data_IF_544944381416
#
_entry.id   IF_544944381416
#
_cell.length_a   1.000
_cell.length_b   1.000
_cell.length_c   1.000
_cell.angle_alpha   90.00
_cell.angle_beta   90.00
_cell.angle_gamma   90.00
#
_symmetry.space_group_name_H-M   'P 1'
#
loop_
_entity.id
_entity.type
_entity.pdbx_description
1 polymer ?
#
# COMPACT_ATOMS: atom_id res chain seq x y z
N UNK A 1 8.21 32.80 -13.73
CA UNK A 1 6.92 31.73 -14.88
C UNK A 1 5.64 32.44 -14.85
N UNK A 2 4.96 32.24 -16.08
CA UNK A 2 4.08 32.66 -16.21
C UNK A 2 2.74 32.09 -16.50
N UNK A 3 1.95 31.66 -15.25
CA UNK A 3 1.04 30.47 -15.17
C UNK A 3 -0.24 30.77 -16.02
N UNK A 4 -0.70 31.94 -16.37
CA UNK A 4 -1.78 32.04 -17.00
C UNK A 4 -1.85 31.20 -18.09
N UNK A 5 -0.84 31.08 -18.79
CA UNK A 5 -0.59 30.82 -20.22
C UNK A 5 -0.78 28.76 -20.08
N UNK A 6 -0.46 28.07 -18.80
CA UNK A 6 -0.37 26.74 -18.31
C UNK A 6 -1.60 26.42 -18.40
N UNK A 7 -1.44 24.77 -18.70
CA UNK A 7 -2.87 24.16 -19.25
C UNK A 7 -3.63 24.36 -18.11
N UNK A 8 -3.71 24.47 -16.71
CA UNK A 8 -4.66 24.78 -15.54
C UNK A 8 -4.78 25.68 -15.39
N UNK A 9 -4.03 26.72 -16.27
CA UNK A 9 -3.81 28.38 -15.52
C UNK A 9 -3.92 29.02 -14.04
N UNK A 10 -2.73 27.93 -13.08
CA UNK A 10 -2.38 28.40 -11.95
C UNK A 10 -1.41 26.90 -11.97
N UNK A 11 -0.35 26.98 -10.54
CA UNK A 11 0.82 26.34 -9.86
C UNK A 11 -0.56 25.02 -9.79
N UNK A 12 0.19 24.02 -10.33
CA UNK A 12 -0.29 22.72 -10.61
C UNK A 12 0.81 21.49 -9.71
N UNK A 13 0.61 20.28 -8.96
CA UNK A 13 1.65 19.73 -8.65
C UNK A 13 1.09 18.46 -8.34
N UNK A 14 2.05 17.15 -8.69
CA UNK A 14 2.02 16.23 -8.46
C UNK A 14 1.69 15.52 -7.05
N UNK A 15 0.17 14.84 -6.90
CA UNK A 15 0.29 14.54 -5.55
C UNK A 15 0.68 13.76 -4.45
N UNK A 16 0.56 13.79 -3.40
CA UNK A 16 1.55 12.77 -2.63
C UNK A 16 0.48 11.59 -1.53
N UNK A 17 -0.44 11.83 -2.24
CA UNK A 17 -1.31 10.43 -1.74
C UNK A 17 -3.37 11.24 -1.96
N UNK A 18 -4.03 10.47 -2.19
CA UNK A 18 -4.91 10.46 -3.28
C UNK A 18 -6.53 10.70 -1.93
N UNK A 19 -5.81 10.51 -0.63
CA UNK A 19 -6.79 9.84 0.48
C UNK A 19 -8.15 10.75 0.42
N UNK A 20 -7.16 12.57 0.87
CA UNK A 20 -8.65 13.43 0.79
C UNK A 20 -10.11 12.90 -0.41
N UNK A 21 -9.36 12.88 -1.58
CA UNK A 21 -10.73 12.40 -2.58
C UNK A 21 -11.23 11.54 -2.16
N UNK A 22 -10.40 10.40 -1.67
CA UNK A 22 -10.73 9.04 -1.43
C UNK A 22 -12.08 9.04 -0.35
N UNK A 23 -11.77 10.23 0.67
CA UNK A 23 -12.57 10.40 1.60
C UNK A 23 -14.12 10.44 1.36
N UNK A 24 -14.17 11.61 0.22
CA UNK A 24 -15.33 12.25 -0.79
C UNK A 24 -16.11 11.16 -1.03
N UNK A 25 -15.12 9.98 -2.00
CA UNK A 25 -15.76 8.98 -2.89
C UNK A 25 -16.09 7.94 -1.44
N UNK A 26 -15.40 7.85 -0.42
CA UNK A 26 -16.10 6.65 0.40
C UNK A 26 -17.59 7.23 1.20
N UNK A 27 -17.83 8.47 1.37
CA UNK A 27 -19.14 8.81 1.85
C UNK A 27 -20.19 8.85 0.86
N UNK A 28 -19.66 8.61 -0.57
CA UNK A 28 -21.22 8.03 -1.34
C UNK A 28 -21.05 6.74 -1.86
N UNK A 29 -19.86 6.16 -1.89
CA UNK A 29 -20.32 4.64 -2.19
C UNK A 29 -19.78 3.58 -1.24
N UNK A 30 -19.42 4.13 -0.11
CA UNK A 30 -19.58 3.03 1.03
C UNK A 30 -18.02 2.52 1.28
N UNK A 31 -17.47 1.84 0.14
CA UNK A 31 -16.25 1.07 -0.13
C UNK A 31 -15.09 1.48 -1.60
N UNK A 32 -13.91 2.02 -1.21
CA UNK A 32 -13.23 2.12 -2.48
C UNK A 32 -11.83 2.04 -2.21
N UNK A 33 -11.28 1.24 -3.14
CA UNK A 33 -9.89 1.55 -3.14
C UNK A 33 -9.44 2.23 -4.00
N UNK A 34 -7.91 2.95 -4.19
CA UNK A 34 -7.56 3.57 -5.52
C UNK A 34 -5.64 2.95 -5.18
N UNK A 35 -5.43 2.51 -6.57
CA UNK A 35 -4.12 1.89 -7.40
C UNK A 35 -3.33 3.04 -8.40
N UNK A 36 -3.06 3.95 -7.56
CA UNK A 36 -2.26 4.83 -8.76
C UNK A 36 -0.55 4.88 -7.92
N UNK A 37 0.05 5.81 -9.30
CA UNK A 37 1.60 6.53 -8.87
C UNK A 37 1.51 7.80 -8.02
N UNK A 38 2.15 7.50 -7.35
CA UNK A 38 2.52 9.17 -6.31
C UNK A 38 3.85 9.20 -5.96
N UNK A 39 4.29 10.80 -6.36
CA UNK A 39 5.43 11.54 -6.16
C UNK A 39 5.94 12.08 -5.03
N UNK A 40 6.75 11.41 -4.13
CA UNK A 40 7.09 11.99 -2.61
C UNK A 40 8.13 13.20 -2.90
N UNK A 41 7.89 14.25 -2.51
CA UNK A 41 9.04 14.79 -2.86
C UNK A 41 9.71 15.20 -1.21
N UNK A 42 11.09 14.46 -1.90
CA UNK A 42 11.94 13.88 -0.74
C UNK A 42 13.11 14.92 -0.55
N UNK A 43 13.04 15.47 0.00
CA UNK A 43 14.58 16.58 0.15
C UNK A 43 15.31 16.16 1.21
N UNK A 44 15.85 14.48 1.12
CA UNK A 44 17.24 13.89 2.15
C UNK A 44 17.55 13.01 0.89
N UNK A 45 19.01 12.52 1.43
CA UNK A 45 19.56 11.84 0.44
C UNK A 45 19.35 10.19 0.42
N UNK A 46 18.90 10.07 -0.83
CA UNK A 46 18.51 8.69 -1.58
C UNK A 46 19.40 7.32 -0.99
N UNK A 47 18.63 6.61 -0.08
CA UNK A 47 18.50 5.45 0.43
C UNK A 47 18.07 4.52 -0.85
N UNK A 48 18.51 3.09 -0.74
CA UNK A 48 17.61 2.30 -2.01
C UNK A 48 16.55 1.69 -1.89
N UNK A 49 15.92 2.50 -0.58
CA UNK A 49 14.49 2.33 -1.02
C UNK A 49 13.75 3.15 -1.02
N UNK A 50 13.75 4.19 -1.39
CA UNK A 50 13.17 5.92 -1.72
C UNK A 50 13.47 5.75 -3.16
N UNK A 51 12.00 5.88 -3.46
CA UNK A 51 11.76 5.93 -5.18
C UNK A 51 11.17 7.34 -5.27
N UNK A 52 11.24 7.86 -6.42
CA UNK A 52 11.17 9.39 -7.17
C UNK A 52 9.49 9.08 -7.72
N UNK A 53 9.23 7.92 -7.85
CA UNK A 53 8.03 7.57 -7.81
C UNK A 53 7.17 6.14 -7.27
N UNK A 54 6.55 5.83 -7.07
CA UNK A 54 5.86 4.37 -6.30
C UNK A 54 4.42 4.50 -6.30
N UNK A 55 3.59 2.85 -6.56
CA UNK A 55 2.55 2.93 -6.75
C UNK A 55 1.89 2.45 -4.99
N UNK A 56 1.01 3.61 -5.33
CA UNK A 56 -0.06 3.73 -3.61
C UNK A 56 -0.90 3.15 -3.77
N UNK A 57 -1.81 1.70 -2.93
CA UNK A 57 -2.95 1.18 -2.89
C UNK A 57 -3.56 1.44 -1.73
N UNK A 58 -4.57 2.67 -1.94
CA UNK A 58 -5.12 3.53 -0.82
C UNK A 58 -6.29 2.67 -0.44
N UNK A 59 -6.68 1.72 0.39
CA UNK A 59 -8.28 1.74 0.70
C UNK A 59 -9.38 2.34 1.82
N UNK A 60 -10.03 3.02 1.40
CA UNK A 60 -10.67 4.02 2.12
C UNK A 60 -12.39 3.25 2.39
N UNK A 61 -13.21 2.86 3.35
CA UNK A 61 -14.06 2.25 3.79
C UNK A 61 -15.09 3.14 4.90
N UNK A 62 -16.10 3.39 4.33
CA UNK A 62 -16.92 4.40 5.29
C UNK A 62 -17.45 3.60 6.60
N UNK A 63 -17.85 4.33 7.72
CA UNK A 63 -18.06 3.66 9.29
C UNK A 63 -16.98 2.71 9.66
N UNK A 64 -16.00 2.39 9.22
CA UNK A 64 -14.57 1.88 9.63
C UNK A 64 -13.62 2.30 10.51
N UNK A 65 -13.65 1.53 11.64
CA UNK A 65 -12.51 2.17 12.53
C UNK A 65 -11.07 1.50 12.14
N UNK A 66 -9.98 1.92 13.47
CA UNK A 66 -8.87 1.90 12.99
C UNK A 66 -8.75 -0.06 12.62
N UNK A 67 -9.29 -0.53 13.98
CA UNK A 67 -9.27 -2.22 14.04
C UNK A 67 -9.70 -2.50 12.33
N UNK A 68 -10.84 -1.82 12.20
CA UNK A 68 -11.58 -2.44 10.64
C UNK A 68 -10.48 -2.60 9.27
N UNK A 69 -10.16 -1.28 9.50
CA UNK A 69 -8.73 -1.18 8.45
C UNK A 69 -7.99 -2.09 8.23
N UNK A 70 -7.33 -2.08 9.91
CA UNK A 70 -6.16 -2.96 10.09
C UNK A 70 -6.56 -4.71 10.00
N UNK A 71 -7.61 -4.98 9.96
CA UNK A 71 -8.40 -6.47 9.93
C UNK A 71 -8.34 -6.39 8.33
N UNK A 72 -9.04 -5.56 7.26
CA UNK A 72 -8.97 -5.35 6.17
C UNK A 72 -7.49 -5.45 5.60
N UNK A 73 -6.49 -4.67 6.17
CA UNK A 73 -4.93 -4.59 5.89
C UNK A 73 -4.66 -6.08 6.48
N UNK A 74 -5.03 -7.29 7.04
CA UNK A 74 -4.08 -8.15 7.37
C UNK A 74 -4.60 -8.99 6.21
N UNK A 75 -6.09 -9.44 6.24
CA UNK A 75 -6.58 -10.23 5.11
C UNK A 75 -6.25 -9.78 3.90
N UNK A 76 -5.91 -8.55 3.09
CA UNK A 76 -5.61 -8.25 1.96
C UNK A 76 -4.16 -8.98 1.95
N UNK A 77 -3.25 -8.73 2.62
CA UNK A 77 -1.80 -9.35 2.62
C UNK A 77 -1.65 -10.99 2.69
N UNK A 78 -2.65 -11.04 3.59
CA UNK A 78 -2.51 -13.02 3.86
C UNK A 78 -2.94 -13.21 2.07
N UNK A 79 -3.97 -12.99 1.99
CA UNK A 79 -4.90 -13.16 0.36
C UNK A 79 -3.69 -13.44 -0.62
N UNK A 80 -3.12 -12.27 -0.35
CA UNK A 80 -1.92 -11.65 -1.84
C UNK A 80 -0.63 -12.73 -1.33
N UNK A 81 -0.55 -13.25 -0.02
CA UNK A 81 0.82 -14.01 -0.25
C UNK A 81 0.31 -15.54 -0.59
N UNK A 82 -0.83 -16.18 -0.03
CA UNK A 82 -1.51 -17.06 -0.03
C UNK A 82 -1.75 -17.17 -1.97
N UNK A 83 -1.99 -16.36 -2.57
CA UNK A 83 -2.12 -15.85 -4.62
C UNK A 83 -0.88 -16.02 -5.02
N UNK A 84 0.24 -15.65 -3.88
CA UNK A 84 1.82 -15.88 -4.69
C UNK A 84 2.23 -17.29 -4.42
N UNK A 85 1.85 -17.51 -3.19
CA UNK A 85 2.35 -18.86 -3.43
C UNK A 85 2.01 -20.15 -4.05
N UNK A 86 0.59 -20.15 -4.36
CA UNK A 86 -0.48 -21.22 -5.23
C UNK A 86 -0.28 -20.82 -6.51
N UNK A 87 -0.23 -19.38 -6.99
CA UNK A 87 0.10 -19.11 -8.29
C UNK A 87 1.43 -19.28 -9.19
N UNK A 88 2.41 -18.64 -7.94
CA UNK A 88 3.38 -18.03 -8.40
C UNK A 88 4.92 -18.97 -7.49
N UNK A 89 4.37 -20.55 -7.38
CA UNK A 89 5.49 -21.22 -6.47
C UNK A 89 6.99 -21.58 -7.40
N UNK A 90 6.86 -21.60 -9.05
CA UNK A 90 8.11 -21.76 -9.31
C UNK A 90 8.94 -20.11 -8.98
N UNK A 91 8.63 -19.31 -9.17
CA UNK A 91 9.34 -18.13 -9.22
C UNK A 91 9.86 -17.66 -7.91
N UNK A 92 8.75 -18.57 -6.68
CA UNK A 92 9.30 -18.12 -5.04
C UNK A 92 10.28 -18.84 -5.04
N UNK A 93 10.08 -20.64 -5.50
CA UNK A 93 11.08 -21.14 -5.34
C UNK A 93 12.61 -21.10 -6.13
N UNK A 94 12.47 -19.96 -7.58
CA UNK A 94 13.37 -19.61 -7.53
C UNK A 94 14.16 -18.28 -6.54
N UNK A 95 13.11 -17.66 -5.83
CA UNK A 95 13.75 -16.54 -5.50
C UNK A 95 14.58 -17.34 -4.08
N UNK A 96 13.77 -18.17 -3.37
CA UNK A 96 14.52 -19.04 -2.23
C UNK A 96 16.10 -19.20 -2.56
N UNK A 97 15.93 -20.07 -3.74
CA UNK A 97 17.31 -20.50 -4.26
C UNK A 97 18.73 -19.44 -4.17
N UNK A 98 18.01 -18.02 -4.76
CA UNK A 98 19.15 -17.32 -5.33
C UNK A 98 19.00 -15.98 -4.73
N UNK A 99 18.07 -15.12 -4.28
CA UNK A 99 18.06 -14.24 -3.14
C UNK A 99 17.58 -14.38 -1.60
N UNK A 100 16.55 -15.11 -0.99
CA UNK A 100 16.38 -15.35 0.36
C UNK A 100 15.85 -16.62 0.44
N UNK A 101 16.69 -17.54 1.35
CA UNK A 101 16.08 -18.80 1.42
C UNK A 101 15.07 -18.81 2.42
N UNK A 102 14.78 -17.93 3.21
CA UNK A 102 13.98 -17.97 4.27
C UNK A 102 12.33 -17.83 3.68
N UNK A 103 12.79 -17.33 1.86
CA UNK A 103 10.98 -16.11 1.56
C UNK A 103 9.91 -17.00 1.71
N UNK A 104 9.91 -18.05 1.05
CA UNK A 104 8.83 -18.75 1.28
C UNK A 104 8.26 -18.77 3.06
N UNK A 105 9.49 -19.37 3.42
CA UNK A 105 9.06 -20.25 4.65
C UNK A 105 8.49 -18.45 5.96
N UNK A 106 8.51 -17.46 5.08
CA UNK A 106 8.76 -16.38 6.07
C UNK A 106 7.48 -15.79 5.52
N UNK A 107 6.18 -16.11 4.60
CA UNK A 107 5.35 -15.67 3.95
C UNK A 107 4.17 -17.24 4.50
N UNK A 108 4.95 -18.43 4.71
CA UNK A 108 3.46 -19.28 5.25
C UNK A 108 3.55 -18.57 6.70
N UNK A 109 4.73 -19.01 7.24
CA UNK A 109 4.61 -18.14 9.03
C UNK A 109 3.71 -16.73 9.04
N UNK A 110 3.58 -15.51 8.03
CA UNK A 110 3.10 -14.87 7.65
C UNK A 110 0.95 -14.92 8.07
N UNK A 111 1.12 -15.56 6.61
CA UNK A 111 -0.10 -16.43 6.74
C UNK A 111 -0.63 -16.63 7.69
N UNK A 112 -0.16 -17.95 8.26
CA UNK A 112 -0.46 -18.37 9.87
C UNK A 112 -0.94 -17.59 11.10
N UNK A 113 0.23 -16.58 10.97
CA UNK A 113 0.24 -15.83 12.40
C UNK A 113 -0.99 -14.87 12.73
N UNK A 114 -1.52 -14.64 13.48
CA UNK A 114 -2.60 -13.35 13.95
C UNK A 114 -2.00 -12.39 14.18
N UNK A 115 -1.89 -11.26 13.35
CA UNK A 115 -1.78 -9.33 13.60
C UNK A 115 -2.40 -8.97 14.62
N UNK A 116 -3.37 -9.24 15.37
CA UNK A 116 -4.46 -8.54 16.36
C UNK A 116 -3.49 -8.11 17.26
N UNK A 117 -2.36 -8.49 17.48
CA UNK A 117 -1.66 -8.05 18.60
C UNK A 117 -0.85 -6.43 18.89
N UNK A 118 -1.22 -5.62 17.75
CA UNK A 118 -0.41 -4.39 17.48
C UNK A 118 -1.32 -3.06 17.61
N UNK A 119 -2.65 -3.13 17.61
CA UNK A 119 -3.43 -2.25 17.65
C UNK A 119 -4.42 -1.61 18.84
N UNK A 120 -4.19 -2.79 20.07
CA UNK A 120 -4.62 -2.56 21.44
C UNK A 120 -3.22 -1.70 21.70
N UNK A 121 -2.97 -0.83 22.92
CA UNK A 121 -2.05 0.18 23.21
C UNK A 121 -2.31 -0.70 24.28
N UNK A 122 -1.01 -1.50 24.80
CA UNK A 122 -0.70 -2.22 25.86
C UNK A 122 -0.78 -0.83 27.06
N UNK A 123 -2.18 -1.29 28.25
CA UNK A 123 -2.01 -0.78 29.09
C UNK A 123 -0.15 -0.89 30.19
#
# INVERSE_FOLDING_TARGET
MDFDKDFFGKESFLTVSGQLNGGTYACALSKIYNLRPDFPVLKTPTTSRHLAEFWMLEPEVAFANLNDIAGLAEAMLKYVFKAVLEERADDMKFFAERVDKDAVSRLERFIEAILRRWITPTQ
#
